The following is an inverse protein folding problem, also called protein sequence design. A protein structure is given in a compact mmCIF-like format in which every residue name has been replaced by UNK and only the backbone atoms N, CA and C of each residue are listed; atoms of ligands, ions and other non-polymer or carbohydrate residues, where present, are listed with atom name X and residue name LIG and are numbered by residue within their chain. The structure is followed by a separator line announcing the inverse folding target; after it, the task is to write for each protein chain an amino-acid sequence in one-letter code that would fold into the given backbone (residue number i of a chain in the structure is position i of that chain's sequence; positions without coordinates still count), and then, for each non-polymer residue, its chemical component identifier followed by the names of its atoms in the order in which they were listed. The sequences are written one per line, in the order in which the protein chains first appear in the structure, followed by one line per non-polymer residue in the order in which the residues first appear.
data_IF_090730895582
#
_entry.id   IF_090730895582
#
_cell.length_a   1.000
_cell.length_b   1.000
_cell.length_c   1.000
_cell.angle_alpha   90.00
_cell.angle_beta   90.00
_cell.angle_gamma   90.00
#
_symmetry.space_group_name_H-M   'P 1'
#
loop_
_entity.id
_entity.type
_entity.pdbx_description
1 polymer ?
#
# COMPACT_ATOMS: atom_id res chain seq x y z
N UNK A 1 44.09 -26.69 5.05
CA UNK A 1 42.62 -26.58 3.83
C UNK A 1 41.24 -26.20 4.80
N UNK A 2 41.84 -25.24 5.97
CA UNK A 2 40.37 -25.16 6.52
C UNK A 2 39.82 -23.77 6.62
N UNK A 3 40.07 -22.60 6.07
CA UNK A 3 40.67 -21.46 6.55
C UNK A 3 39.60 -19.66 5.74
N UNK A 4 39.20 -20.78 4.57
CA UNK A 4 38.16 -19.71 3.87
C UNK A 4 37.06 -19.99 3.30
N UNK A 5 36.46 -21.25 4.04
CA UNK A 5 35.09 -21.20 3.97
C UNK A 5 34.28 -20.23 4.93
N UNK A 6 34.88 -20.33 6.61
CA UNK A 6 34.29 -19.41 7.16
C UNK A 6 33.54 -17.90 6.92
N UNK A 7 34.31 -17.17 6.32
CA UNK A 7 33.65 -15.53 5.78
C UNK A 7 32.67 -16.17 4.88
N UNK A 8 32.66 -16.82 4.06
CA UNK A 8 32.11 -17.32 2.79
C UNK A 8 30.56 -17.69 3.28
N UNK A 9 30.34 -17.96 4.17
CA UNK A 9 29.10 -18.96 5.01
C UNK A 9 28.01 -17.31 5.53
N UNK A 10 28.67 -16.53 5.97
CA UNK A 10 27.63 -15.19 6.68
C UNK A 10 27.50 -14.50 5.64
N UNK A 11 28.29 -14.19 4.40
CA UNK A 11 28.40 -13.47 2.85
C UNK A 11 27.11 -14.02 1.90
N UNK A 12 27.44 -15.48 1.92
CA UNK A 12 25.93 -16.26 1.38
C UNK A 12 24.77 -15.70 2.21
N UNK A 13 24.76 -15.70 3.45
CA UNK A 13 23.88 -15.47 4.38
C UNK A 13 22.88 -14.20 4.36
N UNK A 14 24.01 -12.99 4.16
CA UNK A 14 23.79 -11.91 4.26
C UNK A 14 22.98 -11.70 2.26
N UNK A 15 23.57 -12.28 1.57
CA UNK A 15 23.53 -12.29 -0.17
C UNK A 15 21.87 -13.05 -0.22
N UNK A 16 21.57 -13.74 0.34
CA UNK A 16 20.35 -14.79 0.24
C UNK A 16 19.08 -13.69 0.94
N UNK A 17 19.26 -13.11 2.21
CA UNK A 17 18.66 -12.29 2.86
C UNK A 17 18.65 -11.29 2.09
N UNK A 18 19.36 -10.02 1.84
CA UNK A 18 19.19 -9.54 0.47
C UNK A 18 18.29 -10.00 -0.27
N UNK A 19 18.50 -11.10 -1.41
CA UNK A 19 17.82 -10.92 -2.17
C UNK A 19 16.53 -11.77 -1.69
N UNK A 20 16.37 -12.13 -0.72
CA UNK A 20 15.12 -12.40 -0.12
C UNK A 20 14.38 -11.19 0.29
N UNK A 21 14.74 -10.03 0.38
CA UNK A 21 14.44 -8.74 1.30
C UNK A 21 13.91 -8.12 -0.67
N UNK A 22 14.81 -8.28 -1.53
CA UNK A 22 14.43 -7.93 -2.83
C UNK A 22 13.57 -8.37 -3.20
N UNK A 23 13.23 -9.91 -3.38
CA UNK A 23 11.79 -9.98 -4.26
C UNK A 23 10.83 -10.14 -3.31
N UNK A 24 10.89 -10.00 -1.85
CA UNK A 24 9.40 -10.84 -1.08
C UNK A 24 9.00 -8.86 -0.41
N UNK A 25 9.77 -7.86 -0.46
CA UNK A 25 9.49 -6.58 0.07
C UNK A 25 8.91 -5.98 -1.00
N UNK A 26 8.33 -5.20 -0.88
CA UNK A 26 7.75 -3.71 -1.90
C UNK A 26 8.81 -2.77 -2.31
N UNK A 27 9.30 -2.37 -1.29
CA UNK A 27 11.04 -1.88 -1.60
C UNK A 27 11.64 -2.39 -2.07
N UNK A 28 11.81 -3.40 -1.95
CA UNK A 28 12.23 -4.57 -2.65
C UNK A 28 12.49 -4.56 -4.35
N UNK A 29 11.00 -5.00 -4.84
CA UNK A 29 10.30 -5.23 -5.99
C UNK A 29 10.66 -3.81 -6.57
N UNK A 30 9.96 -2.36 -5.80
CA UNK A 30 10.77 -0.75 -6.20
C UNK A 30 12.11 -0.70 -7.09
N UNK A 31 13.05 -1.68 -5.92
CA UNK A 31 14.83 -1.14 -6.56
C UNK A 31 14.29 -2.28 -7.64
N UNK A 32 14.27 -2.98 -7.74
CA UNK A 32 14.23 -4.20 -9.05
C UNK A 32 13.61 -3.60 -10.29
N UNK A 33 12.51 -3.36 -9.84
CA UNK A 33 12.42 -2.65 -11.08
C UNK A 33 12.51 -1.20 -11.67
N UNK A 34 12.53 -0.01 -10.85
CA UNK A 34 12.72 0.80 -11.04
C UNK A 34 14.13 1.60 -11.38
N UNK A 35 15.02 0.33 -10.70
CA UNK A 35 16.90 0.57 -11.04
C UNK A 35 17.31 -0.82 -11.63
N UNK A 36 16.72 -1.76 -12.41
CA UNK A 36 17.21 -2.52 -13.06
C UNK A 36 16.16 -2.92 -13.88
N UNK A 37 14.48 -2.54 -13.83
CA UNK A 37 13.92 -2.50 -14.94
C UNK A 37 14.34 -1.54 -15.74
N UNK A 38 15.08 -0.39 -15.59
CA UNK A 38 15.09 0.65 -16.35
C UNK A 38 16.27 0.00 -17.85
N UNK A 39 16.79 -1.07 -17.86
CA UNK A 39 17.51 -1.78 -18.95
C UNK A 39 16.73 -2.68 -19.88
N UNK A 40 15.12 -2.41 -19.56
CA UNK A 40 14.79 -2.72 -21.14
C UNK A 40 13.78 -1.50 -21.12
N UNK A 41 14.26 -0.84 -22.55
CA UNK A 41 13.42 0.45 -23.03
C UNK A 41 12.34 -0.03 -23.24
N UNK A 42 11.06 -0.85 -22.82
CA UNK A 42 9.61 -1.05 -22.70
C UNK A 42 8.97 -0.58 -21.71
N UNK A 43 8.59 0.48 -21.91
CA UNK A 43 7.38 1.02 -20.91
C UNK A 43 5.98 -0.02 -20.59
N UNK A 44 5.67 -0.51 -19.61
CA UNK A 44 4.45 -1.50 -19.45
C UNK A 44 3.50 -0.58 -20.57
N UNK A 45 3.12 -1.34 -21.07
CA UNK A 45 1.80 -0.83 -22.06
C UNK A 45 0.61 -0.83 -21.16
N UNK A 46 0.29 0.25 -20.82
CA UNK A 46 -1.21 0.48 -19.97
C UNK A 46 -2.07 0.54 -20.42
N UNK A 47 -2.22 0.39 -21.92
CA UNK A 47 -3.82 -0.04 -22.78
C UNK A 47 -4.06 -0.83 -21.98
N UNK A 48 -5.55 -0.68 -21.34
CA UNK A 48 -6.63 -2.04 -20.99
C UNK A 48 -6.79 -2.71 -22.22
N UNK A 49 -6.64 -2.49 -23.41
CA UNK A 49 -7.19 -3.02 -24.34
C UNK A 49 -6.12 -4.32 -25.05
N UNK A 50 -4.80 -4.44 -24.05
CA UNK A 50 -3.81 -5.31 -24.74
C UNK A 50 -3.63 -6.20 -23.74
N UNK A 51 -5.00 -6.59 -22.88
CA UNK A 51 -5.45 -7.79 -21.57
C UNK A 51 -5.84 -8.84 -22.45
N UNK A 52 -5.93 -10.06 -21.87
CA UNK A 52 -6.43 -10.86 -22.46
C UNK A 52 -7.83 -11.08 -22.31
N UNK A 53 -8.59 -10.16 -21.55
CA UNK A 53 -10.03 -9.93 -21.71
C UNK A 53 -10.43 -8.87 -22.39
N UNK A 54 -11.93 -9.31 -22.90
CA UNK A 54 -12.48 -8.40 -23.86
C UNK A 54 -13.19 -7.26 -22.69
N UNK A 55 -12.80 -5.81 -22.83
CA UNK A 55 -13.36 -5.00 -22.13
C UNK A 55 -14.38 -4.13 -22.76
N UNK A 56 -15.77 -4.34 -21.54
CA UNK A 56 -16.84 -4.08 -22.01
C UNK A 56 -17.26 -2.66 -22.14
N UNK A 57 -16.17 -1.68 -21.28
CA UNK A 57 -16.72 -0.01 -21.49
C UNK A 57 -14.58 0.37 -21.22
N UNK A 58 -14.97 1.50 -21.18
CA UNK A 58 -13.89 2.34 -21.04
C UNK A 58 -14.34 3.62 -20.06
N UNK A 59 -13.39 4.25 -18.98
CA UNK A 59 -13.68 5.10 -18.23
C UNK A 59 -12.96 6.02 -18.37
N UNK A 60 -13.20 7.90 -18.64
CA UNK A 60 -12.62 8.52 -18.57
C UNK A 60 -12.43 9.55 -17.37
N UNK A 61 -11.27 9.88 -17.13
CA UNK A 61 -10.85 10.73 -15.70
C UNK A 61 -11.64 11.79 -16.15
N UNK A 62 -12.73 12.22 -15.10
CA UNK A 62 -13.49 13.64 -15.19
C UNK A 62 -12.92 14.58 -14.53
N UNK A 63 -12.35 14.20 -13.29
CA UNK A 63 -11.65 15.47 -12.53
C UNK A 63 -10.19 14.27 -11.49
N UNK A 64 -9.23 15.47 -11.01
CA UNK A 64 -8.13 14.87 -10.17
C UNK A 64 -8.45 15.82 -9.27
N UNK A 65 -8.32 15.00 -7.97
CA UNK A 65 -8.32 15.99 -6.66
C UNK A 65 -7.02 15.42 -5.75
N UNK A 66 -6.04 16.49 -5.86
CA UNK A 66 -5.03 16.36 -4.69
C UNK A 66 -5.40 15.92 -2.92
N UNK A 67 -4.80 14.80 -3.00
CA UNK A 67 -5.09 15.03 -1.69
C UNK A 67 -3.92 15.38 -0.63
N UNK A 68 -4.23 15.75 1.17
CA UNK A 68 -3.50 16.40 1.86
C UNK A 68 -1.83 15.53 1.81
N UNK A 69 -0.94 16.63 1.89
CA UNK A 69 0.71 16.25 1.64
C UNK A 69 0.88 15.57 2.70
N UNK A 70 0.04 15.19 3.58
CA UNK A 70 0.80 14.81 4.58
C UNK A 70 -0.05 13.09 5.18
N UNK A 71 -1.56 12.97 3.90
CA UNK A 71 -1.65 11.36 3.18
C UNK A 71 -0.15 10.71 3.01
N UNK A 72 0.46 9.97 3.32
CA UNK A 72 1.50 9.54 2.33
C UNK A 72 0.97 7.98 2.01
N UNK A 73 1.10 7.63 0.81
CA UNK A 73 0.91 6.27 0.27
C UNK A 73 -0.55 5.83 0.35
N UNK A 74 -1.82 6.41 0.23
CA UNK A 74 -2.76 5.90 0.06
C UNK A 74 -3.34 4.64 -0.76
N UNK A 75 -3.98 3.52 -0.11
CA UNK A 75 -4.29 2.35 -0.48
C UNK A 75 -5.90 3.02 -0.78
N UNK A 76 -6.84 2.88 0.40
CA UNK A 76 -8.46 2.07 -0.10
C UNK A 76 -8.80 3.87 0.04
N UNK A 77 -10.27 3.96 -0.72
CA UNK A 77 -11.12 5.11 -0.47
C UNK A 77 -12.07 4.30 -0.07
N UNK A 78 -13.23 5.15 1.15
CA UNK A 78 -14.84 4.96 1.15
C UNK A 78 -15.38 6.48 1.67
N UNK A 79 -16.40 6.80 0.50
CA UNK A 79 -17.34 7.59 0.42
C UNK A 79 -18.35 7.62 1.17
N UNK A 80 -18.70 8.19 2.51
CA UNK A 80 -20.30 7.89 3.21
C UNK A 80 -20.55 9.26 3.96
N UNK A 81 -21.80 9.30 3.25
CA UNK A 81 -22.25 10.43 3.47
C UNK A 81 -21.74 12.45 3.03
N UNK A 82 -21.64 12.75 3.74
CA UNK A 82 -20.29 14.25 3.24
C UNK A 82 -18.76 13.57 3.84
N UNK A 83 -18.92 12.19 4.21
CA UNK A 83 -17.34 12.43 4.97
C UNK A 83 -16.35 11.08 3.59
N UNK A 84 -15.36 11.24 3.33
CA UNK A 84 -14.27 10.52 2.67
C UNK A 84 -13.21 9.80 3.42
N UNK A 85 -12.99 8.40 3.78
CA UNK A 85 -12.07 7.77 4.41
C UNK A 85 -11.04 7.23 3.47
N UNK A 86 -9.80 7.86 4.04
CA UNK A 86 -8.58 7.14 3.25
C UNK A 86 -8.05 7.00 3.67
N UNK A 87 -7.46 5.48 3.52
CA UNK A 87 -6.43 4.65 4.44
C UNK A 87 -5.15 4.56 3.18
N UNK A 88 -4.02 4.40 4.35
CA UNK A 88 -2.84 4.50 4.03
C UNK A 88 -2.27 2.68 3.95
N UNK A 89 -1.22 2.47 3.04
CA UNK A 89 -0.43 1.35 3.21
C UNK A 89 0.05 0.74 4.64
N UNK A 90 0.11 2.16 4.99
CA UNK A 90 0.70 1.59 6.27
C UNK A 90 -0.32 1.46 7.73
N UNK A 91 -1.35 1.46 7.23
CA UNK A 91 -2.25 0.70 8.44
C UNK A 91 -2.37 2.47 9.10
N UNK A 92 -2.99 3.75 8.40
CA UNK A 92 -3.42 4.82 9.26
C UNK A 92 -4.94 4.96 8.38
N UNK A 93 -5.78 5.45 9.40
CA UNK A 93 -7.23 5.92 8.48
C UNK A 93 -7.26 7.75 8.71
N UNK A 94 -7.63 8.63 7.33
CA UNK A 94 -7.56 9.95 7.63
C UNK A 94 -9.32 9.89 7.22
N UNK A 95 -9.75 10.66 7.96
CA UNK A 95 -11.44 11.00 7.53
C UNK A 95 -11.63 12.48 6.84
N UNK A 96 -11.92 12.85 5.84
CA UNK A 96 -11.44 14.18 5.07
C UNK A 96 -13.18 14.56 4.72
N UNK A 97 -13.19 16.15 4.63
CA UNK A 97 -14.66 16.49 4.58
C UNK A 97 -14.90 16.30 3.36
N UNK A 98 -16.18 16.67 2.74
CA UNK A 98 -16.86 16.45 1.21
C UNK A 98 -16.00 17.49 0.19
N UNK A 99 -15.29 18.39 0.57
CA UNK A 99 -13.99 18.93 -0.49
C UNK A 99 -12.90 18.75 -0.77
N UNK A 100 -12.11 17.66 0.06
CA UNK A 100 -11.16 16.88 0.18
C UNK A 100 -10.30 17.31 0.45
N UNK A 101 -10.36 18.64 1.08
CA UNK A 101 -9.00 19.79 1.12
C UNK A 101 -8.04 19.35 2.00
N UNK A 102 -8.78 19.09 3.51
CA UNK A 102 -7.78 18.49 4.48
C UNK A 102 -8.48 17.18 5.39
N UNK A 103 -7.83 16.51 6.36
CA UNK A 103 -8.34 15.59 7.18
C UNK A 103 -8.78 16.16 8.34
N UNK A 104 -10.49 15.93 8.74
CA UNK A 104 -11.00 16.09 9.61
C UNK A 104 -10.68 15.41 11.17
N UNK A 105 -10.09 14.28 11.16
CA UNK A 105 -9.61 13.29 11.66
C UNK A 105 -8.62 12.25 11.04
N UNK A 106 -7.74 11.73 12.42
CA UNK A 106 -6.73 10.64 11.53
C UNK A 106 -6.65 10.03 12.81
N UNK A 107 -6.53 8.20 12.42
CA UNK A 107 -6.38 7.06 13.35
C UNK A 107 -5.62 6.22 12.87
N UNK A 108 -4.72 5.48 14.40
CA UNK A 108 -3.41 4.32 13.82
C UNK A 108 -4.68 3.25 13.94
N UNK A 109 -4.60 2.45 12.78
CA UNK A 109 -5.58 1.27 12.99
C UNK A 109 -4.56 0.02 13.87
N UNK A 110 -3.04 0.10 13.46
CA UNK A 110 -2.43 -0.96 13.49
C UNK A 110 -1.32 -0.35 14.46
N UNK A 111 -0.66 -0.90 15.83
CA UNK A 111 0.38 -0.30 16.47
C UNK A 111 1.82 -0.59 15.24
N UNK A 112 2.71 0.35 15.99
CA UNK A 112 4.23 0.06 15.68
C UNK A 112 4.90 0.71 14.69
N UNK A 113 6.21 0.99 14.29
CA UNK A 113 6.95 1.81 13.52
C UNK A 113 6.64 1.85 12.17
N UNK A 114 6.00 2.98 11.68
CA UNK A 114 5.64 3.13 9.89
C UNK A 114 5.97 2.21 9.37
N UNK A 115 6.83 2.52 9.49
CA UNK A 115 8.33 2.02 8.09
C UNK A 115 7.97 0.44 7.86
N UNK A 116 7.97 -0.51 9.09
CA UNK A 116 7.37 -1.72 9.23
C UNK A 116 5.90 -2.14 8.72
N UNK A 117 5.19 -1.11 8.45
CA UNK A 117 3.77 -1.36 8.44
C UNK A 117 3.68 -1.56 6.46
N UNK A 118 4.52 -0.74 5.58
CA UNK A 118 4.42 -0.60 4.36
C UNK A 118 3.42 -1.75 3.80
N UNK A 119 2.45 -1.66 3.05
CA UNK A 119 1.48 -2.86 2.18
C UNK A 119 0.62 -3.67 3.52
N UNK A 120 0.74 -3.07 4.48
CA UNK A 120 0.23 -4.05 5.71
C UNK A 120 -1.29 -3.92 5.32
N UNK A 121 -2.14 -2.70 4.79
CA UNK A 121 -3.55 -2.52 4.31
C UNK A 121 -3.71 -2.25 2.92
N UNK A 122 -5.03 -3.12 2.54
CA UNK A 122 -5.18 -2.41 0.51
C UNK A 122 -5.94 -1.92 0.34
N UNK A 123 -7.29 -2.19 1.66
CA UNK A 123 -8.75 -1.26 1.31
C UNK A 123 -9.11 -1.48 2.32
N UNK A 124 -10.74 -0.61 2.12
CA UNK A 124 -11.45 -0.05 3.57
C UNK A 124 -12.68 -0.49 3.12
N UNK A 125 -13.84 -0.91 4.04
CA UNK A 125 -15.08 -0.63 3.74
C UNK A 125 -15.87 0.05 5.46
N UNK A 126 -16.64 1.08 4.93
CA UNK A 126 -17.29 1.00 6.52
C UNK A 126 -18.88 1.05 6.53
N UNK A 127 -19.36 0.35 7.50
CA UNK A 127 -20.78 -0.24 8.00
C UNK A 127 -20.84 0.35 8.96
N UNK A 128 -22.08 1.35 9.22
CA UNK A 128 -22.59 2.14 10.29
C UNK A 128 -21.11 2.42 11.21
N UNK A 129 -21.35 1.76 12.69
CA UNK A 129 -19.75 2.62 13.32
C UNK A 129 -18.50 1.42 13.24
N UNK A 130 -18.65 0.64 11.97
CA UNK A 130 -17.66 -0.41 11.72
C UNK A 130 -16.87 -0.04 10.88
N UNK A 131 -15.37 -0.04 11.00
CA UNK A 131 -14.05 -0.13 9.35
C UNK A 131 -13.94 -2.02 9.57
N UNK A 132 -14.46 -2.52 8.69
CA UNK A 132 -13.38 -3.57 8.01
C UNK A 132 -12.40 -3.07 7.32
N UNK A 133 -11.27 -3.86 7.05
CA UNK A 133 -9.94 -3.72 6.21
C UNK A 133 -9.71 -4.47 5.60
N UNK A 134 -8.89 -4.64 4.43
CA UNK A 134 -8.20 -5.88 3.58
C UNK A 134 -6.90 -5.83 3.60
N UNK A 135 -6.09 -6.52 3.28
CA UNK A 135 -4.72 -6.19 3.51
C UNK A 135 -3.62 -7.90 3.86
N UNK A 136 -2.62 -7.63 4.81
CA UNK A 136 -1.66 -8.90 4.51
C UNK A 136 -1.91 -9.82 6.28
N UNK A 137 -2.88 -9.29 6.80
CA UNK A 137 -3.18 -9.94 8.14
C UNK A 137 -3.72 -11.57 7.65
N UNK A 138 -4.13 -11.94 6.41
CA UNK A 138 -4.79 -13.20 5.95
C UNK A 138 -6.13 -13.60 7.07
N UNK A 139 -6.85 -12.37 7.12
CA UNK A 139 -8.28 -12.06 7.66
C UNK A 139 -8.32 -10.94 7.58
N UNK A 140 -9.91 -10.55 7.57
CA UNK A 140 -10.93 -9.23 7.35
C UNK A 140 -10.74 -8.74 9.17
N UNK A 141 -9.99 -7.71 9.54
CA UNK A 141 -9.71 -7.22 10.55
C UNK A 141 -10.98 -6.03 10.66
N UNK A 142 -11.73 -6.07 11.88
CA UNK A 142 -12.34 -4.90 12.26
C UNK A 142 -12.51 -4.47 13.20
N UNK A 143 -12.65 -2.87 13.21
CA UNK A 143 -13.11 -1.52 14.40
C UNK A 143 -13.89 -1.41 14.40
N UNK A 144 -14.29 -1.24 15.48
CA UNK A 144 -15.31 -0.10 16.44
C UNK A 144 -14.81 0.94 16.58
N UNK A 145 -15.50 1.92 16.09
CA UNK A 145 -14.72 3.63 16.23
C UNK A 145 -15.19 3.91 17.71
N UNK A 146 -14.80 4.24 18.59
CA UNK A 146 -14.58 4.31 19.80
C UNK A 146 -14.50 5.96 19.95
N UNK A 147 -15.98 6.74 20.16
CA UNK A 147 -16.40 7.89 19.88
C UNK A 147 -15.69 8.73 21.29
N UNK A 148 -15.19 7.76 21.96
CA UNK A 148 -14.45 8.70 23.46
C UNK A 148 -15.50 9.20 24.45
N UNK A 149 -16.18 8.50 25.14
CA UNK A 149 -17.06 8.76 26.60
C UNK A 149 -16.34 10.25 26.87
#
# INVERSE_FOLDING_TARGET
MHSILKPLIPLAAAAVVAAYLLVDTRFGVFLLLDVVGAIGEQEPDYDARNGPLDVSAQLEPILAIALPEDIEQPSGIQHRGDRVYISTDQAELFVLDGELKAWTERAELIGGLLLLKQGALEGIEVIDDTLLAIGEFGAIPVWERDDGG
#
